data_IF_215618439695
#
_entry.id   IF_215618439695
#
_cell.length_a   1.000
_cell.length_b   1.000
_cell.length_c   1.000
_cell.angle_alpha   90.00
_cell.angle_beta   90.00
_cell.angle_gamma   90.00
#
_symmetry.space_group_name_H-M   'P 1'
#
loop_
_entity.id
_entity.type
_entity.pdbx_description
1 polymer ?
#
# COMPACT_ATOMS: atom_id res chain seq x y z
N UNK A 1 1.85 19.77 23.16
CA UNK A 1 1.24 20.70 24.15
C UNK A 1 0.65 19.14 24.98
N UNK A 2 1.21 18.60 25.46
CA UNK A 2 0.71 17.60 26.50
C UNK A 2 -0.97 18.07 26.59
N UNK A 3 -1.27 16.75 26.14
CA UNK A 3 -2.86 16.76 26.90
C UNK A 3 -3.38 16.39 28.55
N UNK A 4 -3.91 18.15 28.62
CA UNK A 4 -3.74 17.74 30.17
C UNK A 4 -5.09 16.83 30.87
N UNK A 5 -5.40 15.82 31.73
CA UNK A 5 -6.12 15.64 32.32
C UNK A 5 -6.14 15.54 33.98
N UNK A 6 -6.87 16.49 33.88
CA UNK A 6 -6.78 16.96 35.67
C UNK A 6 -7.64 15.89 36.49
N UNK A 7 -7.70 15.06 37.28
CA UNK A 7 -8.10 14.62 38.29
C UNK A 7 -8.03 15.23 39.44
N UNK A 8 -9.35 16.01 39.96
CA UNK A 8 -9.53 16.08 41.55
C UNK A 8 -10.46 15.14 41.99
N UNK A 9 -9.48 15.23 43.44
CA UNK A 9 -11.03 14.15 44.55
C UNK A 9 -11.10 15.27 45.39
N UNK A 10 -12.41 15.26 45.95
CA UNK A 10 -13.39 15.87 46.73
C UNK A 10 -12.60 17.59 46.51
N UNK A 11 -12.68 18.07 45.74
CA UNK A 11 -12.19 19.39 45.01
C UNK A 11 -10.75 19.94 44.84
N UNK A 12 -9.35 18.73 45.36
CA UNK A 12 -8.41 18.85 45.82
C UNK A 12 -7.74 18.09 44.17
N UNK A 13 -6.58 18.70 43.79
CA UNK A 13 -5.76 17.86 42.90
C UNK A 13 -5.30 16.56 42.82
N UNK A 14 -5.29 15.58 42.03
CA UNK A 14 -5.12 14.81 42.59
C UNK A 14 -3.81 14.21 41.40
N UNK A 15 -4.25 14.53 40.39
CA UNK A 15 -2.95 14.22 39.27
C UNK A 15 -3.67 15.10 38.25
N UNK A 16 -2.53 15.51 37.69
CA UNK A 16 -2.35 16.21 36.61
C UNK A 16 -2.26 15.47 34.81
N UNK A 17 -1.98 13.91 35.01
CA UNK A 17 -1.90 13.19 33.69
C UNK A 17 -2.52 11.89 34.48
N UNK A 18 -3.35 11.95 34.85
CA UNK A 18 -4.37 10.68 34.99
C UNK A 18 -4.83 9.94 34.37
N UNK A 19 -4.38 8.67 33.40
CA UNK A 19 -4.44 7.87 32.17
C UNK A 19 -6.00 6.89 32.76
N UNK A 20 -5.71 6.30 33.83
CA UNK A 20 -6.79 5.43 34.09
C UNK A 20 -8.06 5.44 34.62
N UNK A 21 -8.57 6.82 34.53
CA UNK A 21 -9.66 7.22 34.32
C UNK A 21 -10.44 7.35 32.73
N UNK A 22 -9.83 7.50 32.15
CA UNK A 22 -10.21 7.29 30.52
C UNK A 22 -9.91 6.24 30.19
N UNK A 23 -10.55 5.35 28.94
CA UNK A 23 -10.08 4.59 28.42
C UNK A 23 -9.03 5.12 27.22
N UNK A 24 -7.90 3.99 26.77
CA UNK A 24 -6.80 4.14 26.30
C UNK A 24 -7.20 4.56 25.34
N UNK A 25 -8.34 4.38 24.19
CA UNK A 25 -8.37 4.74 23.26
C UNK A 25 -8.49 6.02 23.13
N UNK A 26 -9.31 7.00 24.39
CA UNK A 26 -9.87 8.26 24.13
C UNK A 26 -8.82 9.49 24.43
N UNK A 27 -7.23 9.15 23.98
CA UNK A 27 -5.75 9.49 24.14
C UNK A 27 -6.31 11.12 23.59
N UNK A 28 -6.87 11.37 22.35
CA UNK A 28 -7.30 12.47 22.33
C UNK A 28 -8.11 13.59 22.67
N UNK A 29 -8.98 13.01 23.83
CA UNK A 29 -9.36 13.29 24.62
C UNK A 29 -8.94 14.23 26.52
N UNK A 30 -9.09 15.78 25.96
CA UNK A 30 -8.82 16.77 27.47
C UNK A 30 -9.91 16.77 28.46
N UNK A 31 -9.64 15.97 29.86
CA UNK A 31 -10.41 15.96 30.81
C UNK A 31 -10.45 17.21 31.90
N UNK A 32 -11.64 17.72 32.37
CA UNK A 32 -11.12 17.83 34.06
C UNK A 32 -12.17 17.41 34.35
N UNK A 33 -12.03 16.76 35.79
CA UNK A 33 -12.44 15.66 35.84
C UNK A 33 -12.80 15.92 37.85
N UNK A 34 -14.08 16.22 38.44
CA UNK A 34 -13.80 16.08 39.79
C UNK A 34 -14.37 14.88 40.75
N UNK A 35 -14.02 13.97 41.29
CA UNK A 35 -14.54 12.39 41.84
C UNK A 35 -15.07 12.34 42.95
N UNK A 36 -16.28 12.37 43.50
CA UNK A 36 -16.52 12.28 45.00
C UNK A 36 -16.36 11.32 45.21
N UNK A 37 -16.68 10.13 44.64
CA UNK A 37 -17.03 8.69 45.05
C UNK A 37 -15.83 7.63 45.34
N UNK A 38 -14.78 7.46 44.60
CA UNK A 38 -13.70 7.34 44.35
C UNK A 38 -12.36 7.81 45.48
N UNK A 39 -11.43 6.66 45.51
CA UNK A 39 -10.69 6.39 46.57
C UNK A 39 -9.22 6.75 45.50
N UNK A 40 -8.37 7.62 46.81
CA UNK A 40 -6.73 7.49 46.08
C UNK A 40 -5.92 6.29 46.82
N UNK A 41 -4.82 6.09 46.27
CA UNK A 41 -3.70 5.55 46.76
C UNK A 41 -3.54 6.46 48.25
N UNK A 42 -2.60 5.41 48.96
CA UNK A 42 -1.70 5.88 50.08
C UNK A 42 -1.12 7.34 49.59
N UNK A 43 -0.36 7.06 48.82
CA UNK A 43 0.80 8.15 48.09
C UNK A 43 -0.35 9.37 47.46
N UNK A 44 -1.67 9.14 47.75
CA UNK A 44 -2.23 10.09 47.31
C UNK A 44 -2.09 10.81 45.53
N UNK A 45 -2.10 9.94 44.77
CA UNK A 45 -0.79 10.46 43.46
C UNK A 45 -1.46 9.94 42.57
N UNK A 46 -2.45 8.92 42.91
CA UNK A 46 -3.46 7.95 41.52
C UNK A 46 -4.32 7.45 42.45
N UNK A 47 -5.50 6.95 41.44
CA UNK A 47 -6.40 6.25 41.98
C UNK A 47 -6.51 4.83 42.24
N UNK A 48 -7.04 4.15 43.38
CA UNK A 48 -6.96 2.98 43.34
C UNK A 48 -7.52 2.16 42.57
N UNK A 49 -7.36 1.20 41.89
CA UNK A 49 -7.34 0.08 40.89
C UNK A 49 -8.75 -0.82 41.35
N UNK A 50 -10.07 0.02 41.63
CA UNK A 50 -11.14 -1.47 41.69
C UNK A 50 -11.92 -1.17 41.10
N UNK A 51 -13.18 -2.12 41.26
CA UNK A 51 -14.18 -2.16 40.31
C UNK A 51 -15.56 -0.72 40.06
N UNK A 52 -15.29 0.14 40.65
CA UNK A 52 -15.85 1.57 40.92
C UNK A 52 -15.27 2.00 39.63
N UNK A 53 -13.99 2.26 40.13
CA UNK A 53 -12.85 2.74 38.88
C UNK A 53 -12.98 2.55 37.44
N UNK A 54 -13.12 0.98 37.38
CA UNK A 54 -13.31 0.43 36.18
C UNK A 54 -14.74 0.41 35.52
N UNK A 55 -15.83 0.52 36.59
CA UNK A 55 -17.44 1.13 35.96
C UNK A 55 -17.34 2.67 35.60
N UNK A 56 -16.92 3.33 36.56
CA UNK A 56 -16.22 4.74 36.13
C UNK A 56 -16.01 4.42 34.35
N UNK A 57 -14.86 4.16 34.24
CA UNK A 57 -13.71 4.39 32.89
C UNK A 57 -15.03 3.55 31.78
N UNK A 58 -15.75 2.57 32.14
CA UNK A 58 -16.46 2.03 30.83
C UNK A 58 -17.68 3.23 30.31
N UNK A 59 -18.55 3.80 31.97
CA UNK A 59 -19.19 4.82 31.24
C UNK A 59 -18.92 5.96 30.65
N UNK A 60 -17.99 6.56 30.73
CA UNK A 60 -16.94 7.35 30.73
C UNK A 60 -16.73 7.24 28.89
N UNK A 61 -16.57 5.75 28.46
CA UNK A 61 -16.11 5.83 27.69
C UNK A 61 -17.59 5.36 26.44
N UNK A 62 -18.81 5.03 27.12
CA UNK A 62 -19.67 4.71 26.40
C UNK A 62 -20.08 6.30 26.00
N UNK A 63 -20.20 7.32 27.36
CA UNK A 63 -20.67 8.52 26.91
C UNK A 63 -19.90 9.31 25.74
N UNK A 64 -18.33 9.22 25.79
CA UNK A 64 -17.64 9.68 24.69
C UNK A 64 -17.91 9.38 23.04
N UNK A 65 -18.31 7.78 23.04
CA UNK A 65 -18.63 6.82 21.79
C UNK A 65 -19.59 7.79 21.58
N UNK A 66 -20.72 7.73 22.14
CA UNK A 66 -22.46 8.36 21.99
C UNK A 66 -22.03 9.74 21.52
N UNK A 67 -21.38 10.65 22.00
CA UNK A 67 -20.71 12.25 21.87
C UNK A 67 -20.06 12.39 20.19
N UNK A 68 -19.48 11.37 19.96
CA UNK A 68 -19.13 11.11 18.71
C UNK A 68 -19.62 10.63 17.75
N UNK A 69 -20.87 9.79 17.97
CA UNK A 69 -21.93 9.46 17.21
C UNK A 69 -22.35 10.68 16.69
N UNK A 70 -23.30 11.23 17.83
CA UNK A 70 -23.89 12.97 17.77
C UNK A 70 -23.04 13.41 16.95
N UNK A 71 -21.77 13.73 16.71
CA UNK A 71 -20.65 14.95 15.85
C UNK A 71 -21.32 14.24 14.76
N UNK A 72 -21.18 13.13 14.26
CA UNK A 72 -21.32 12.76 12.89
C UNK A 72 -22.57 13.21 12.08
N UNK A 73 -23.22 12.83 13.24
CA UNK A 73 -24.73 13.29 12.97
C UNK A 73 -24.64 14.70 12.97
N UNK A 74 -24.69 15.59 13.49
CA UNK A 74 -25.09 17.21 14.08
C UNK A 74 -23.70 17.72 13.68
N UNK A 75 -22.32 17.55 13.98
CA UNK A 75 -21.23 18.59 13.49
C UNK A 75 -20.42 17.94 12.93
N UNK A 76 -20.37 17.11 11.83
CA UNK A 76 -19.41 17.26 10.81
C UNK A 76 -18.12 17.86 10.64
N UNK A 77 -18.36 19.40 10.75
CA UNK A 77 -16.91 20.21 10.65
C UNK A 77 -16.01 19.40 11.82
N UNK A 78 -16.80 19.56 13.05
CA UNK A 78 -16.19 19.15 14.32
C UNK A 78 -15.15 17.17 14.07
N UNK A 79 -15.96 17.17 14.45
CA UNK A 79 -15.86 15.49 13.44
C UNK A 79 -14.97 15.40 12.92
N UNK A 80 -14.83 15.83 11.53
CA UNK A 80 -13.63 15.97 10.60
C UNK A 80 -12.03 16.83 11.25
N UNK A 81 -12.39 17.84 12.00
CA UNK A 81 -11.32 17.77 12.85
C UNK A 81 -10.75 17.28 13.54
N UNK A 82 -11.32 16.17 14.40
CA UNK A 82 -10.80 15.36 14.83
C UNK A 82 -9.73 14.02 14.10
N UNK A 83 -10.51 14.04 12.89
CA UNK A 83 -9.56 12.72 11.94
C UNK A 83 -8.63 13.25 11.93
N UNK A 84 -8.72 14.72 11.22
CA UNK A 84 -7.68 15.69 10.58
C UNK A 84 -6.46 15.46 11.28
N UNK A 85 -6.39 15.26 12.70
CA UNK A 85 -5.59 15.51 13.43
C UNK A 85 -5.38 14.34 13.73
N UNK A 86 -6.00 13.46 13.99
CA UNK A 86 -5.60 11.93 15.12
C UNK A 86 -6.43 10.75 14.02
N UNK A 87 -6.29 10.68 12.96
CA UNK A 87 -6.78 9.71 12.00
C UNK A 87 -5.54 8.58 12.30
N UNK A 88 -4.22 8.46 12.08
CA UNK A 88 -3.33 7.72 12.07
C UNK A 88 -3.87 6.77 13.63
N UNK A 89 -4.01 7.79 14.92
CA UNK A 89 -3.90 7.07 16.27
C UNK A 89 -6.15 5.99 16.25
N UNK A 90 -6.72 6.73 15.54
CA UNK A 90 -7.85 6.35 15.53
C UNK A 90 -8.03 4.76 14.59
N UNK A 91 -6.80 5.23 13.70
CA UNK A 91 -7.14 3.57 12.76
C UNK A 91 -6.05 2.76 13.80
N UNK A 92 -5.36 2.60 14.28
CA UNK A 92 -4.28 1.85 15.48
C UNK A 92 -5.33 1.53 16.66
N UNK A 93 -6.84 2.40 17.27
CA UNK A 93 -7.21 1.91 17.95
C UNK A 93 -9.00 1.01 17.14
N UNK A 94 -8.80 1.47 15.70
CA UNK A 94 -10.37 0.92 15.63
C UNK A 94 -10.04 -0.11 14.83
N UNK A 95 -8.25 -0.77 14.91
CA UNK A 95 -7.56 -2.25 14.62
C UNK A 95 -7.92 -3.30 15.82
N UNK A 96 -8.31 -2.73 16.76
CA UNK A 96 -8.31 -3.57 17.96
C UNK A 96 -9.97 -3.21 18.60
N UNK A 97 -10.52 -2.27 18.52
CA UNK A 97 -12.25 -2.40 18.74
C UNK A 97 -12.96 -2.05 17.11
N UNK A 98 -13.95 -3.25 17.38
CA UNK A 98 -14.93 -3.33 16.59
C UNK A 98 -15.94 -2.48 16.44
N UNK A 99 -16.26 -1.70 17.56
CA UNK A 99 -17.50 -0.53 17.81
C UNK A 99 -16.43 0.69 17.21
N UNK A 100 -15.21 1.01 17.82
CA UNK A 100 -15.03 2.00 16.91
C UNK A 100 -14.50 2.02 15.91
N UNK A 101 -13.76 0.72 14.71
CA UNK A 101 -14.04 0.35 13.66
C UNK A 101 -15.34 0.99 13.07
N UNK A 102 -16.61 0.50 13.61
CA UNK A 102 -18.02 0.48 12.61
C UNK A 102 -18.11 2.06 13.05
N UNK A 103 -17.54 2.60 13.84
CA UNK A 103 -18.05 3.58 14.36
C UNK A 103 -17.51 4.71 13.35
N UNK A 104 -15.86 4.80 13.33
CA UNK A 104 -15.05 5.74 11.98
C UNK A 104 -14.65 5.07 11.25
N UNK A 105 -14.84 4.04 10.55
CA UNK A 105 -14.37 3.36 9.15
C UNK A 105 -14.12 4.43 8.26
N UNK A 106 -16.36 4.46 7.79
CA UNK A 106 -16.67 5.27 6.68
C UNK A 106 -15.63 6.84 6.39
N UNK A 107 -15.35 7.09 7.62
CA UNK A 107 -14.94 8.50 7.46
C UNK A 107 -12.96 8.19 7.96
N UNK A 108 -12.23 7.15 7.59
CA UNK A 108 -10.88 7.15 7.74
C UNK A 108 -10.16 7.39 6.32
N UNK A 109 -9.23 8.22 6.36
CA UNK A 109 -8.79 8.23 5.01
C UNK A 109 -7.88 7.26 4.45
N UNK A 110 -8.31 6.53 3.42
CA UNK A 110 -7.20 5.66 2.83
C UNK A 110 -6.34 6.57 1.11
N UNK A 111 -4.93 6.09 1.09
CA UNK A 111 -4.51 6.55 -0.50
C UNK A 111 -4.86 6.02 -1.31
N UNK A 112 -5.53 6.24 -2.11
CA UNK A 112 -5.55 5.33 -3.65
C UNK A 112 -4.93 5.96 -5.27
N UNK A 113 -4.91 5.55 -6.25
CA UNK A 113 -5.24 5.88 -7.09
C UNK A 113 -5.50 6.91 -7.78
N UNK A 114 -6.58 6.98 -7.09
CA UNK A 114 -7.37 8.89 -7.94
C UNK A 114 -7.34 9.59 -6.39
N UNK A 115 -6.35 9.63 -5.43
CA UNK A 115 -5.72 10.70 -4.24
C UNK A 115 -6.35 9.91 -3.04
N UNK A 116 -6.17 10.76 -1.81
CA UNK A 116 -6.72 10.07 -0.77
C UNK A 116 -8.50 10.30 -0.67
N UNK A 117 -8.79 9.24 -0.19
CA UNK A 117 -10.34 9.13 0.07
C UNK A 117 -10.89 8.75 1.08
N UNK A 118 -12.06 8.92 1.71
CA UNK A 118 -12.44 8.06 3.23
C UNK A 118 -13.00 6.88 2.41
N UNK A 119 -12.88 5.84 3.19
CA UNK A 119 -13.13 4.78 3.47
C UNK A 119 -15.31 4.62 2.88
N UNK A 120 -15.76 5.21 3.27
CA UNK A 120 -16.88 5.06 2.95
C UNK A 120 -17.50 5.64 1.14
N UNK A 121 -16.43 6.53 0.78
CA UNK A 121 -16.50 6.87 -0.26
C UNK A 121 -15.73 6.08 -1.50
N UNK A 122 -15.06 4.99 -1.08
CA UNK A 122 -14.32 3.95 -1.40
C UNK A 122 -15.25 2.94 -1.54
N UNK A 123 -15.98 2.40 -0.56
CA UNK A 123 -16.79 1.53 -0.50
C UNK A 123 -18.26 2.21 -1.23
N UNK A 124 -19.12 3.31 -1.70
CA UNK A 124 -20.24 3.39 -2.19
C UNK A 124 -19.31 3.46 -3.44
N UNK A 125 -18.54 3.37 -4.23
CA UNK A 125 -18.33 3.30 -5.44
C UNK A 125 -18.47 1.55 -6.19
N UNK A 126 -17.88 0.76 -5.03
CA UNK A 126 -17.79 -0.47 -5.67
C UNK A 126 -17.92 -1.40 -4.26
N UNK A 127 -18.65 -2.77 -4.18
CA UNK A 127 -18.36 -3.73 -3.13
C UNK A 127 -17.29 -4.48 -3.09
N UNK A 128 -16.95 -4.23 -4.25
CA UNK A 128 -15.23 -4.83 -4.13
C UNK A 128 -14.47 -3.75 -3.97
N UNK A 129 -13.38 -3.59 -3.07
CA UNK A 129 -12.26 -3.11 -2.70
C UNK A 129 -10.99 -3.90 -2.76
N UNK A 130 -10.58 -3.26 -4.56
CA UNK A 130 -9.22 -3.54 -5.02
C UNK A 130 -8.07 -2.82 -4.10
N UNK A 131 -7.38 -3.48 -3.92
CA UNK A 131 -6.07 -2.68 -2.79
C UNK A 131 -5.06 -3.49 -2.83
N UNK A 132 -3.63 -3.31 -2.55
CA UNK A 132 -1.96 -3.66 -2.77
C UNK A 132 -1.72 -3.78 -1.41
N UNK A 133 -0.75 -4.74 -1.12
CA UNK A 133 -0.23 -4.87 0.71
C UNK A 133 0.94 -3.61 0.62
N UNK A 134 1.71 -3.48 -0.58
CA UNK A 134 3.06 -3.09 0.00
C UNK A 134 3.32 -2.05 -1.55
N UNK A 135 3.81 -1.11 -0.64
CA UNK A 135 3.87 0.47 -1.87
C UNK A 135 4.99 0.27 -2.89
N UNK A 136 5.66 -0.47 -3.08
CA UNK A 136 5.97 -1.12 -4.67
C UNK A 136 5.20 -1.77 -5.28
N UNK A 137 4.06 -2.30 -5.18
CA UNK A 137 3.10 -2.70 -5.82
C UNK A 137 1.98 -1.98 -6.48
N UNK A 138 1.85 -0.93 -5.29
CA UNK A 138 0.88 -0.43 -5.31
C UNK A 138 1.32 0.70 -6.38
N UNK A 139 2.61 1.24 -6.59
CA UNK A 139 3.28 2.22 -7.48
C UNK A 139 3.01 1.70 -8.89
N UNK A 140 3.65 0.36 -8.89
CA UNK A 140 3.27 -0.13 -10.25
C UNK A 140 1.80 0.15 -11.15
N UNK A 141 0.75 -0.82 -9.85
CA UNK A 141 -0.21 -0.90 -10.02
C UNK A 141 -1.32 0.34 -10.58
N UNK A 142 -0.77 2.13 -9.64
CA UNK A 142 -1.68 2.53 -9.95
C UNK A 142 -2.38 3.44 -11.33
N UNK A 143 -1.16 3.43 -12.04
CA UNK A 143 -1.37 3.68 -13.35
C UNK A 143 -1.88 2.83 -14.13
N UNK A 144 -2.06 1.69 -14.36
CA UNK A 144 -2.48 0.63 -15.14
C UNK A 144 -4.33 0.75 -14.72
N UNK A 145 -4.35 0.19 -13.06
CA UNK A 145 -5.21 0.06 -12.81
C UNK A 145 -6.38 1.79 -12.89
N UNK A 146 -5.87 2.55 -12.56
CA UNK A 146 -6.16 3.93 -13.66
C UNK A 146 -7.02 4.23 -14.68
N UNK A 147 -6.27 3.25 -15.66
CA UNK A 147 -6.49 3.88 -17.18
C UNK A 147 -7.11 2.36 -17.45
N UNK A 148 -7.73 1.99 -16.58
CA UNK A 148 -8.47 0.94 -16.58
C UNK A 148 -9.96 1.12 -16.08
N UNK A 149 -10.07 2.00 -15.08
CA UNK A 149 -10.91 2.69 -14.40
C UNK A 149 -10.89 2.24 -13.35
N UNK A 150 -10.27 1.61 -12.70
CA UNK A 150 -10.46 1.01 -11.51
C UNK A 150 -9.85 1.52 -10.04
N UNK A 151 -10.73 1.98 -9.27
CA UNK A 151 -10.08 2.10 -7.90
C UNK A 151 -9.03 1.43 -6.65
N UNK A 152 -7.92 1.77 -6.75
CA UNK A 152 -6.86 0.89 -5.74
C UNK A 152 -6.19 1.34 -4.66
N UNK A 153 -6.67 0.74 -3.56
CA UNK A 153 -6.24 1.35 -2.29
C UNK A 153 -4.70 0.87 -2.12
N UNK A 154 -4.47 1.71 -1.44
CA UNK A 154 -2.97 1.94 -1.04
C UNK A 154 -3.09 1.34 0.70
N UNK A 155 -2.90 -0.34 0.77
CA UNK A 155 -2.99 -1.15 1.97
C UNK A 155 -1.32 -0.73 2.56
N UNK A 156 -0.53 -0.21 2.42
CA UNK A 156 0.91 -0.12 2.73
C UNK A 156 0.85 -0.09 4.04
N UNK A 157 -0.03 0.83 4.49
CA UNK A 157 0.26 1.60 5.78
C UNK A 157 0.03 0.50 6.92
N UNK A 158 0.47 0.96 8.48
CA UNK A 158 0.52 -0.19 9.17
C UNK A 158 -0.63 -0.63 9.61
N UNK A 159 -2.01 -0.03 10.00
CA UNK A 159 -3.13 -0.80 10.02
C UNK A 159 -4.26 -0.66 8.74
N UNK A 160 -3.98 -0.27 7.50
CA UNK A 160 -5.00 -0.06 6.74
C UNK A 160 -5.42 -1.74 6.18
N UNK A 161 -4.44 -2.43 5.64
CA UNK A 161 -4.88 -3.95 5.39
C UNK A 161 -5.50 -4.41 7.04
N UNK A 162 -5.08 -4.28 7.83
CA UNK A 162 -5.82 -4.76 9.29
C UNK A 162 -7.16 -4.25 9.45
N UNK A 163 -7.46 -3.18 9.24
CA UNK A 163 -8.93 -2.63 8.94
C UNK A 163 -9.72 -2.74 8.04
N UNK A 164 -9.43 -2.79 7.05
CA UNK A 164 -10.17 -3.96 5.62
C UNK A 164 -10.55 -4.73 6.40
N UNK A 165 -9.54 -5.89 6.31
CA UNK A 165 -9.36 -7.33 6.30
C UNK A 165 -10.83 -7.59 7.52
N UNK A 166 -10.29 -6.40 8.68
CA UNK A 166 -11.33 -7.03 9.78
C UNK A 166 -12.57 -6.19 9.40
N UNK A 167 -12.80 -5.06 8.76
CA UNK A 167 -14.50 -4.92 8.16
C UNK A 167 -15.20 -4.97 7.49
N UNK A 168 -13.89 -6.43 6.19
CA UNK A 168 -14.68 -7.05 5.88
C UNK A 168 -15.48 -7.96 6.17
N UNK A 169 -14.88 -8.94 7.47
CA UNK A 169 -15.18 -9.72 8.35
C UNK A 169 -16.59 -9.82 9.12
N UNK A 170 -16.59 -8.15 9.46
CA UNK A 170 -17.95 -7.79 9.90
C UNK A 170 -18.89 -7.25 8.79
N UNK A 171 -18.66 -7.38 7.62
CA UNK A 171 -19.61 -6.96 6.76
C UNK A 171 -19.45 -7.87 5.18
N UNK A 172 -19.77 -8.96 5.95
CA UNK A 172 -19.62 -10.03 4.47
C UNK A 172 -20.18 -9.71 3.10
N UNK A 173 -20.50 -8.72 2.69
CA UNK A 173 -21.19 -8.08 1.38
C UNK A 173 -19.92 -7.29 0.45
N UNK A 174 -19.15 -7.36 1.85
CA UNK A 174 -17.86 -6.21 1.14
C UNK A 174 -16.83 -7.48 0.97
N UNK A 175 -16.45 -7.44 -0.90
CA UNK A 175 -15.22 -8.43 -0.66
C UNK A 175 -13.87 -7.87 -0.61
N UNK A 176 -13.10 -8.15 -0.23
CA UNK A 176 -11.56 -7.66 -0.61
C UNK A 176 -10.88 -8.03 -1.99
N UNK A 177 -10.30 -7.44 -2.63
CA UNK A 177 -9.60 -8.02 -3.46
C UNK A 177 -8.08 -7.52 -3.90
N UNK A 178 -7.24 -8.79 -3.47
CA UNK A 178 -5.46 -8.02 -3.17
C UNK A 178 -5.19 -8.01 -4.59
N UNK A 179 -4.52 -7.03 -5.55
CA UNK A 179 -4.26 -6.99 -6.79
C UNK A 179 -2.71 -6.72 -6.23
N UNK A 180 -1.73 -7.69 -7.26
CA UNK A 180 -0.56 -7.63 -7.43
C UNK A 180 -0.12 -7.58 -8.67
N UNK A 181 0.95 -7.04 -9.16
CA UNK A 181 1.27 -6.70 -10.74
C UNK A 181 1.29 -7.91 -11.59
N UNK A 182 1.64 -9.07 -10.90
CA UNK A 182 1.48 -10.54 -11.35
C UNK A 182 0.29 -10.85 -11.90
N UNK A 183 -0.72 -9.99 -11.18
CA UNK A 183 -1.88 -10.42 -11.12
C UNK A 183 -2.54 -9.83 -12.33
N UNK A 184 -1.91 -8.43 -12.06
CA UNK A 184 -2.52 -7.23 -13.48
C UNK A 184 -2.13 -8.85 -14.64
N UNK A 185 -0.59 -8.80 -14.64
CA UNK A 185 -0.08 -9.43 -16.15
C UNK A 185 -1.01 -10.47 -16.84
N UNK A 186 -1.77 -11.38 -15.81
CA UNK A 186 -2.87 -12.43 -16.56
C UNK A 186 -3.83 -11.87 -16.34
N UNK A 187 -4.09 -10.63 -17.20
CA UNK A 187 -5.33 -9.67 -17.42
C UNK A 187 -4.85 -9.08 -18.41
N UNK A 188 -3.91 -9.35 -19.00
CA UNK A 188 -3.11 -8.56 -20.01
C UNK A 188 -3.62 -9.48 -21.29
N UNK A 189 -3.76 -8.84 -22.47
CA UNK A 189 -4.42 -9.21 -23.81
C UNK A 189 -3.06 -10.09 -24.35
N UNK A 190 -3.53 -11.46 -24.88
CA UNK A 190 -2.04 -12.17 -25.55
C UNK A 190 -1.80 -11.49 -27.05
N UNK A 191 -0.67 -11.36 -27.27
CA UNK A 191 -0.31 -11.07 -28.85
C UNK A 191 -0.76 -11.63 -29.77
N UNK A 192 -1.01 -12.09 -30.75
CA UNK A 192 -1.45 -12.95 -31.91
C UNK A 192 0.20 -13.91 -32.08
N UNK A 193 -0.02 -14.82 -31.85
CA UNK A 193 1.42 -15.99 -32.50
C UNK A 193 2.15 -15.71 -33.62
N UNK A 194 2.27 -14.42 -33.90
CA UNK A 194 2.82 -13.94 -35.76
C UNK A 194 4.77 -14.41 -35.06
N UNK A 195 5.48 -14.57 -36.06
CA UNK A 195 6.61 -15.52 -36.09
C UNK A 195 7.78 -13.43 -35.25
N UNK A 196 7.10 -12.20 -36.28
CA UNK A 196 7.99 -11.59 -35.44
C UNK A 196 7.84 -11.19 -34.24
N UNK A 197 6.87 -11.65 -33.55
CA UNK A 197 6.71 -11.33 -32.28
C UNK A 197 7.57 -12.34 -30.98
N UNK A 198 7.50 -13.74 -31.27
CA UNK A 198 8.50 -15.00 -30.80
C UNK A 198 9.65 -14.25 -31.39
N UNK A 199 10.15 -14.31 -31.98
CA UNK A 199 12.10 -13.33 -32.51
C UNK A 199 12.06 -12.60 -31.44
N UNK A 200 11.01 -11.36 -31.47
CA UNK A 200 11.11 -10.55 -30.86
C UNK A 200 11.45 -10.88 -28.98
N UNK A 201 10.28 -11.53 -28.48
CA UNK A 201 10.67 -11.74 -27.48
C UNK A 201 12.02 -13.03 -27.03
N UNK A 202 12.47 -14.00 -27.94
CA UNK A 202 13.55 -14.55 -28.05
C UNK A 202 14.55 -13.62 -27.74
N UNK A 203 14.85 -13.07 -28.67
CA UNK A 203 16.03 -11.88 -28.41
C UNK A 203 16.16 -11.12 -27.51
N UNK A 204 15.31 -10.32 -26.87
CA UNK A 204 14.62 -10.04 -25.82
C UNK A 204 15.28 -10.93 -24.16
N UNK A 205 14.83 -12.00 -24.15
CA UNK A 205 14.88 -13.00 -23.99
C UNK A 205 16.68 -13.19 -23.68
N UNK A 206 17.21 -13.33 -24.42
CA UNK A 206 18.63 -13.77 -24.92
C UNK A 206 19.40 -12.81 -24.05
N UNK A 207 19.02 -11.36 -24.19
CA UNK A 207 20.05 -10.13 -23.75
C UNK A 207 19.95 -10.09 -22.14
N UNK A 208 18.44 -10.61 -21.98
CA UNK A 208 18.26 -10.09 -20.41
C UNK A 208 18.91 -10.98 -19.37
N UNK A 209 18.84 -12.89 -20.61
CA UNK A 209 19.19 -13.91 -19.57
C UNK A 209 20.24 -13.26 -18.17
N UNK A 210 21.20 -13.04 -18.26
CA UNK A 210 22.44 -12.78 -17.09
C UNK A 210 21.69 -12.04 -16.23
N UNK A 211 20.47 -11.43 -16.17
CA UNK A 211 20.20 -10.77 -14.97
C UNK A 211 18.57 -11.80 -14.69
N UNK A 212 18.49 -12.84 -14.98
CA UNK A 212 17.66 -14.13 -14.76
C UNK A 212 16.16 -13.25 -15.45
N UNK A 213 16.19 -12.32 -16.05
CA UNK A 213 14.98 -11.81 -16.26
C UNK A 213 14.01 -12.38 -17.49
N UNK A 214 12.58 -12.63 -17.14
CA UNK A 214 11.71 -13.32 -18.91
C UNK A 214 11.14 -12.03 -19.41
N UNK A 215 11.17 -12.06 -20.79
CA UNK A 215 10.45 -11.39 -21.57
C UNK A 215 9.40 -11.63 -21.87
N UNK A 216 8.13 -10.94 -22.03
CA UNK A 216 7.17 -10.99 -22.44
C UNK A 216 6.23 -9.75 -23.31
N UNK A 217 5.62 -10.43 -24.50
CA UNK A 217 5.33 -9.03 -25.67
C UNK A 217 3.68 -9.18 -25.07
N UNK A 218 2.80 -8.12 -24.81
CA UNK A 218 1.38 -8.24 -24.21
C UNK A 218 0.52 -7.24 -24.76
N UNK A 219 -0.72 -6.90 -24.85
CA UNK A 219 -1.56 -5.84 -25.22
C UNK A 219 -1.79 -5.34 -23.94
N UNK A 220 -1.73 -4.27 -23.59
CA UNK A 220 -2.14 -3.08 -21.91
C UNK A 220 -2.29 -2.15 -22.07
N UNK A 221 -3.64 -1.70 -21.37
CA UNK A 221 -3.42 0.04 -21.31
C UNK A 221 -2.81 0.48 -20.14
N UNK A 222 -2.35 1.53 -19.82
CA UNK A 222 -2.71 3.00 -21.06
C UNK A 222 -1.03 2.67 -22.08
N UNK A 223 -1.47 3.16 -23.22
CA UNK A 223 -0.33 2.62 -24.22
C UNK A 223 0.81 3.78 -24.07
N UNK A 224 0.81 4.74 -23.18
CA UNK A 224 1.90 5.35 -23.06
C UNK A 224 3.06 4.49 -22.03
N UNK A 225 2.71 3.28 -21.53
CA UNK A 225 3.72 2.69 -20.91
C UNK A 225 4.00 1.75 -21.58
N UNK A 226 5.60 1.83 -21.80
CA UNK A 226 6.28 0.75 -22.96
C UNK A 226 6.47 -0.64 -22.41
N UNK A 227 6.77 -0.70 -21.28
CA UNK A 227 6.87 -1.92 -20.62
C UNK A 227 6.70 -2.03 -18.94
N UNK A 228 6.41 -3.33 -18.13
CA UNK A 228 6.37 -3.14 -16.89
C UNK A 228 6.80 -4.38 -16.20
N UNK A 229 8.05 -3.79 -15.67
CA UNK A 229 8.75 -5.25 -14.45
C UNK A 229 7.91 -5.77 -13.39
N UNK A 230 8.07 -7.14 -13.10
CA UNK A 230 7.59 -7.94 -11.84
C UNK A 230 8.27 -8.49 -11.74
N UNK A 231 8.72 -8.19 -10.25
CA UNK A 231 9.26 -9.55 -9.71
C UNK A 231 8.49 -9.55 -8.44
N UNK A 232 8.44 -10.70 -8.06
CA UNK A 232 7.95 -11.49 -6.75
C UNK A 232 9.22 -11.23 -5.51
N UNK A 233 8.82 -10.23 -4.65
CA UNK A 233 9.61 -10.33 -3.31
C UNK A 233 9.69 -11.69 -2.87
N UNK A 234 10.54 -12.03 -2.37
CA UNK A 234 10.84 -13.73 -1.53
C UNK A 234 9.72 -12.44 -0.25
N UNK A 235 8.34 -12.87 0.05
CA UNK A 235 7.94 -13.01 1.32
C UNK A 235 9.08 -13.62 2.44
N UNK A 236 10.13 -13.30 2.93
CA UNK A 236 10.55 -13.38 4.41
C UNK A 236 9.57 -14.12 5.30
N UNK A 237 9.10 -15.06 5.27
CA UNK A 237 8.18 -15.81 6.38
C UNK A 237 8.68 -16.34 7.01
N UNK A 238 9.55 -14.86 7.79
CA UNK A 238 9.60 -14.88 9.80
C UNK A 238 8.39 -15.28 10.11
N UNK A 239 7.46 -15.99 9.82
CA UNK A 239 6.52 -16.51 10.84
C UNK A 239 7.46 -17.70 11.27
N UNK A 240 7.78 -16.81 12.78
CA UNK A 240 7.84 -17.25 13.87
C UNK A 240 7.05 -18.81 14.20
N UNK A 241 6.77 -20.08 13.35
CA UNK A 241 6.31 -21.12 14.04
C UNK A 241 7.54 -21.86 15.19
N UNK A 242 7.44 -21.64 16.24
CA UNK A 242 8.11 -22.57 17.23
C UNK A 242 7.32 -23.89 16.99
N UNK A 243 7.78 -24.54 15.99
CA UNK A 243 7.33 -25.95 15.99
C UNK A 243 8.59 -26.78 15.45
N UNK A 244 9.49 -27.29 16.02
CA UNK A 244 10.68 -27.94 15.60
C UNK A 244 10.20 -29.14 15.13
N UNK A 245 8.86 -29.60 14.37
CA UNK A 245 8.76 -30.52 13.45
C UNK A 245 8.52 -30.39 12.28
N UNK A 246 7.38 -28.78 12.08
CA UNK A 246 7.38 -28.55 10.73
C UNK A 246 9.40 -28.81 9.47
N UNK A 247 10.00 -28.29 10.57
CA UNK A 247 11.54 -28.18 9.75
C UNK A 247 11.73 -29.60 9.35
N UNK A 248 11.64 -31.03 9.86
CA UNK A 248 11.99 -32.30 9.94
C UNK A 248 10.87 -32.82 8.14
N UNK A 249 9.44 -32.30 8.38
CA UNK A 249 8.94 -33.38 7.42
C UNK A 249 8.96 -32.13 6.19
N UNK A 250 9.88 -31.80 5.60
CA UNK A 250 9.90 -31.56 4.45
C UNK A 250 8.58 -30.74 3.59
N UNK A 251 7.67 -30.11 4.36
CA UNK A 251 6.29 -29.76 3.36
C UNK A 251 7.35 -28.57 2.24
N UNK A 252 7.60 -29.14 1.05
CA UNK A 252 8.00 -28.05 0.02
C UNK A 252 6.71 -27.27 -0.38
N UNK A 253 6.72 -26.49 -0.16
CA UNK A 253 5.14 -25.44 -0.51
C UNK A 253 6.17 -24.94 -2.00
N UNK A 254 5.70 -26.06 -2.66
CA UNK A 254 6.19 -25.90 -4.05
C UNK A 254 5.49 -24.18 -4.95
N UNK A 255 5.68 -23.06 -3.93
CA UNK A 255 4.94 -22.03 -4.43
C UNK A 255 5.78 -21.80 -5.71
N UNK A 256 5.22 -21.64 -7.13
CA UNK A 256 5.64 -20.97 -8.41
C UNK A 256 6.19 -20.33 -7.86
N UNK A 257 7.19 -19.65 -7.95
CA UNK A 257 8.29 -18.47 -8.01
C UNK A 257 7.71 -17.73 -9.75
N UNK A 258 7.08 -16.97 -10.01
CA UNK A 258 7.32 -16.15 -10.93
C UNK A 258 8.73 -15.62 -11.35
N UNK A 259 9.34 -15.87 -12.13
CA UNK A 259 10.75 -15.54 -12.57
C UNK A 259 10.62 -14.04 -12.25
N UNK A 260 11.54 -13.13 -12.60
CA UNK A 260 11.07 -11.48 -12.73
C UNK A 260 10.98 -11.35 -14.26
N UNK A 261 9.89 -10.63 -14.35
CA UNK A 261 9.58 -11.52 -16.18
C UNK A 261 9.59 -9.15 -16.20
N UNK A 262 9.81 -8.56 -17.85
CA UNK A 262 9.58 -7.74 -18.10
C UNK A 262 8.55 -7.64 -19.56
N UNK A 263 7.30 -7.72 -19.51
CA UNK A 263 6.46 -7.06 -20.02
C UNK A 263 6.25 -5.91 -20.87
N UNK A 264 6.46 -6.02 -22.17
CA UNK A 264 6.50 -4.80 -23.30
C UNK A 264 5.21 -4.91 -23.66
N UNK A 265 4.57 -3.34 -24.17
CA UNK A 265 3.34 -3.57 -24.15
C UNK A 265 3.02 -3.50 -25.63
N UNK A 266 2.74 -4.05 -26.49
CA UNK A 266 2.22 -4.35 -28.23
C UNK A 266 1.58 -2.93 -28.76
N UNK A 267 0.78 -2.38 -27.57
CA UNK A 267 0.31 -0.96 -28.05
C UNK A 267 0.97 0.13 -28.15
N UNK A 268 2.17 -0.06 -27.17
CA UNK A 268 3.01 1.71 -27.32
C UNK A 268 3.85 1.22 -28.26
N UNK A 269 3.77 3.36 -29.10
CA UNK A 269 4.76 3.55 -30.50
C UNK A 269 6.00 3.22 -30.96
N UNK A 270 6.61 3.34 -29.14
CA UNK A 270 8.04 3.05 -29.38
C UNK A 270 8.53 1.48 -29.28
N UNK A 271 7.73 0.64 -28.36
CA UNK A 271 7.80 -1.30 -28.46
C UNK A 271 7.24 -1.38 -30.21
N UNK A 272 6.05 -0.55 -30.85
CA UNK A 272 6.01 -0.94 -32.52
C UNK A 272 7.10 -0.59 -33.02
N UNK A 273 7.98 0.23 -32.83
CA UNK A 273 9.30 1.13 -33.67
C UNK A 273 10.23 -0.56 -33.58
N UNK A 274 10.32 -0.56 -32.01
CA UNK A 274 10.97 -1.63 -31.36
C UNK A 274 11.28 -2.93 -32.38
N UNK A 275 9.92 -3.45 -32.75
CA UNK A 275 9.82 -4.50 -33.20
C UNK A 275 9.79 -4.50 -34.70
N UNK A 276 10.22 -3.38 -35.56
CA UNK A 276 10.14 -2.88 -36.83
C UNK A 276 11.92 -3.35 -37.06
N UNK A 277 12.96 -2.86 -35.74
CA UNK A 277 13.86 -2.48 -35.55
C UNK A 277 14.79 -3.74 -35.17
N UNK A 278 14.36 -4.60 -35.32
CA UNK A 278 14.82 -5.90 -34.51
C UNK A 278 15.91 -6.65 -35.16
N UNK A 279 15.74 -6.21 -36.85
CA UNK A 279 17.01 -6.54 -37.51
C UNK A 279 18.34 -6.21 -37.01
N UNK A 280 18.28 -4.70 -36.04
CA UNK A 280 19.49 -3.87 -36.25
C UNK A 280 19.78 -4.41 -34.45
N UNK A 281 20.79 -5.23 -34.26
CA UNK A 281 20.94 -6.37 -33.01
C UNK A 281 21.83 -4.68 -32.30
N UNK A 282 22.58 -4.00 -32.62
CA UNK A 282 22.55 -2.61 -31.81
C UNK A 282 21.65 -2.20 -31.41
N UNK A 283 20.92 -0.99 -32.11
CA UNK A 283 19.87 -0.67 -31.40
C UNK A 283 19.04 -1.23 -30.87
N UNK A 284 18.53 -2.30 -31.33
CA UNK A 284 17.78 -3.34 -30.45
C UNK A 284 18.21 -3.10 -29.00
N UNK A 285 19.55 -3.77 -29.15
CA UNK A 285 19.54 -3.93 -27.47
C UNK A 285 20.18 -2.95 -26.77
N UNK A 286 20.51 -1.85 -27.14
CA UNK A 286 20.33 -0.52 -26.14
C UNK A 286 19.12 -0.07 -25.72
N UNK A 287 17.69 -0.26 -26.85
CA UNK A 287 16.60 -0.22 -26.29
C UNK A 287 16.32 -0.63 -25.12
N UNK A 288 16.29 -2.12 -25.25
CA UNK A 288 16.11 -2.90 -24.50
C UNK A 288 16.68 -3.15 -22.99
N UNK A 289 18.07 -2.55 -22.93
CA UNK A 289 18.49 -2.79 -21.90
C UNK A 289 18.28 -1.26 -20.95
N UNK A 290 18.39 -0.33 -21.80
CA UNK A 290 17.14 1.16 -21.36
C UNK A 290 15.65 1.01 -20.61
N UNK A 291 14.76 0.37 -21.48
CA UNK A 291 13.93 -0.38 -20.68
C UNK A 291 13.63 -1.14 -19.79
N UNK A 292 13.94 -2.00 -19.71
CA UNK A 292 14.80 -2.92 -18.43
C UNK A 292 14.98 -2.09 -17.09
N UNK A 293 16.53 -1.20 -17.25
CA UNK A 293 16.64 -0.94 -16.09
C UNK A 293 16.45 0.38 -15.62
N UNK A 294 15.54 1.12 -16.54
CA UNK A 294 14.09 2.38 -16.40
C UNK A 294 12.83 1.51 -15.69
N UNK A 295 12.29 0.54 -15.88
CA UNK A 295 11.55 0.01 -15.22
C UNK A 295 11.70 -0.41 -13.63
N UNK A 296 13.40 -1.17 -13.89
CA UNK A 296 13.37 -1.19 -12.19
C UNK A 296 13.65 -0.06 -11.40
N UNK A 297 13.96 1.04 -11.71
CA UNK A 297 14.24 2.25 -10.97
C UNK A 297 12.75 3.15 -10.81
N UNK A 298 12.10 2.87 -11.73
CA UNK A 298 10.12 3.12 -11.93
C UNK A 298 9.82 2.44 -10.45
N UNK A 299 9.86 1.07 -10.58
CA UNK A 299 9.52 0.31 -9.32
C UNK A 299 10.23 -0.04 -8.49
N UNK A 300 11.18 1.44 -8.12
CA UNK A 300 12.15 0.82 -7.12
C UNK A 300 12.76 -0.26 -6.78
N UNK A 301 12.86 -1.25 -7.92
CA UNK A 301 13.84 -2.29 -7.26
C UNK A 301 15.03 -1.85 -7.30
N UNK A 302 15.90 -2.65 -6.27
CA UNK A 302 17.37 -2.80 -6.15
C UNK A 302 18.19 -2.61 -7.49
N UNK A 303 18.85 -2.03 -7.70
CA UNK A 303 19.65 -1.75 -9.14
C UNK A 303 20.79 -1.89 -8.88
N UNK A 304 21.66 -2.79 -9.80
CA UNK A 304 23.37 -2.78 -8.97
C UNK A 304 24.21 -2.28 -10.42
N UNK A 305 25.73 -2.57 -9.56
CA UNK A 305 26.57 -1.43 -10.61
C UNK A 305 26.36 -2.11 -11.89
N UNK A 306 26.20 -3.25 -12.01
CA UNK A 306 26.11 -3.65 -13.71
C UNK A 306 25.52 -3.33 -14.26
N UNK A 307 23.98 -3.46 -13.98
CA UNK A 307 23.01 -3.17 -14.59
C UNK A 307 22.96 -1.54 -14.66
N UNK A 308 23.43 -0.32 -13.84
CA UNK A 308 23.68 0.82 -13.98
C UNK A 308 24.53 1.29 -15.15
N UNK A 309 25.78 0.50 -15.08
CA UNK A 309 26.84 0.72 -16.30
C UNK A 309 26.13 0.31 -17.44
N UNK A 310 25.33 -0.90 -17.59
CA UNK A 310 24.59 -1.13 -18.61
C UNK A 310 23.93 0.21 -19.59
N UNK A 311 22.88 0.55 -18.53
CA UNK A 311 22.26 1.79 -18.56
C UNK A 311 22.89 2.89 -18.94
N UNK A 312 23.98 3.43 -18.24
CA UNK A 312 24.69 4.22 -19.23
C UNK A 312 25.62 4.32 -20.02
N UNK A 313 25.85 2.95 -20.25
CA UNK A 313 26.90 2.72 -21.79
C UNK A 313 25.38 2.75 -22.67
N UNK A 314 23.85 2.40 -22.74
CA UNK A 314 23.39 2.28 -23.92
C UNK A 314 22.68 3.28 -24.08
N UNK A 315 22.92 4.26 -23.40
CA UNK A 315 22.17 5.77 -23.29
C UNK A 315 23.02 6.39 -23.99
N UNK A 316 24.30 6.19 -23.24
CA UNK A 316 25.42 7.44 -24.19
C UNK A 316 25.51 7.02 -25.20
N UNK A 317 25.51 5.49 -26.44
CA UNK A 317 25.48 5.02 -27.38
C UNK A 317 24.31 5.65 -28.23
N UNK A 318 22.82 5.29 -27.70
CA UNK A 318 22.32 5.96 -28.61
C UNK A 318 21.93 7.70 -28.95
N UNK A 319 22.45 8.26 -27.89
CA UNK A 319 22.95 9.75 -27.95
C UNK A 319 23.77 9.88 -28.63
N UNK A 320 24.98 9.39 -28.62
CA UNK A 320 25.92 9.12 -29.71
C UNK A 320 25.26 9.62 -31.38
N UNK A 321 25.03 8.22 -31.79
CA UNK A 321 24.14 7.99 -32.83
C UNK A 321 23.42 9.02 -33.23
N UNK A 322 22.28 9.44 -32.34
CA UNK A 322 21.59 10.64 -32.66
C UNK A 322 22.10 11.72 -33.00
N UNK A 323 23.16 12.04 -32.55
CA UNK A 323 24.14 13.36 -32.27
C UNK A 323 24.21 13.01 -33.76
N UNK A 324 25.18 12.14 -34.11
CA UNK A 324 26.08 12.14 -35.52
C UNK A 324 25.10 12.16 -36.82
N UNK A 325 23.86 12.08 -36.69
CA UNK A 325 22.66 11.93 -37.41
C UNK A 325 22.34 12.79 -37.91
N UNK A 326 21.90 14.02 -36.62
CA UNK A 326 21.50 14.64 -37.11
C UNK A 326 23.17 16.07 -37.62
N UNK A 327 24.28 15.86 -37.00
CA UNK A 327 25.81 16.20 -37.86
C UNK A 327 25.46 16.34 -39.00
N UNK A 328 25.38 14.70 -39.36
CA UNK A 328 25.15 14.25 -40.89
C UNK A 328 23.89 15.03 -41.74
N UNK A 329 23.39 15.66 -41.26
CA UNK A 329 21.93 15.93 -41.99
C UNK A 329 21.51 17.55 -42.20
N UNK A 330 22.70 17.98 -41.24
CA UNK A 330 23.51 19.20 -41.13
C UNK A 330 24.82 19.93 -42.26
N UNK A 331 25.07 18.71 -42.86
CA UNK A 331 26.17 18.91 -43.94
C UNK A 331 25.54 18.34 -45.27
#
# INVERSE_FOLDING_TARGET
>A
DVYKRQVYLKRMLLSEDDCNLLPQWAFFIRCLVNADGLLSTASRESLVSNDLLKDARKEIGMAIKDYLRGLVQNNRTMFNKILDVHHFHIKAIASEDNELLRLFMDYLPFETNKGVRSFGSIRSADNVICYTRNLEDFRQVRRIAGAQGWLVVNAAYTFDETLLKKYARLNPELTLDEISPSRLLEQFGEVEAKKEFRAFEAKANELLKRFGCVCRLKHFTPADIPVIFVAEEKESTTKSTNNPLAAVLGTVNTTRQIPPTLTFNADNEMVRTLLQIQGDNKMFQHVVHILYVQSLLQGKYPVNSEEMELFNHSLSELMTAKMNDFINFLN
#
